data_IF_886731104728
#
_entry.id   IF_886731104728
#
_cell.length_a   1.000
_cell.length_b   1.000
_cell.length_c   1.000
_cell.angle_alpha   90.00
_cell.angle_beta   90.00
_cell.angle_gamma   90.00
#
_symmetry.space_group_name_H-M   'P 1'
#
loop_
_entity.id
_entity.type
_entity.pdbx_description
1 polymer ?
#
# COMPACT_ATOMS: atom_id res chain seq x y z
N UNK A 1 33.81 -36.86 21.63
CA UNK A 1 33.46 -36.38 23.22
C UNK A 1 31.83 -35.10 23.04
N UNK A 2 31.07 -36.06 24.18
CA UNK A 2 29.75 -34.65 23.91
C UNK A 2 29.64 -33.89 23.44
N UNK A 3 30.86 -32.95 24.24
CA UNK A 3 30.68 -31.00 23.57
C UNK A 3 30.94 -31.36 21.70
N UNK A 4 31.81 -32.28 21.36
CA UNK A 4 31.84 -31.91 19.41
C UNK A 4 29.93 -32.27 19.07
N UNK A 5 29.62 -33.38 19.48
CA UNK A 5 28.35 -33.73 18.94
C UNK A 5 27.12 -32.22 19.45
N UNK A 6 27.15 -31.46 20.45
CA UNK A 6 26.30 -30.32 20.79
C UNK A 6 26.75 -29.59 19.75
N UNK A 7 28.05 -29.61 19.77
CA UNK A 7 28.55 -28.47 18.75
C UNK A 7 28.29 -28.86 17.19
N UNK A 8 28.51 -29.69 17.08
CA UNK A 8 27.88 -30.14 15.28
C UNK A 8 26.27 -30.18 15.56
N UNK A 9 25.71 -30.24 16.28
CA UNK A 9 23.53 -30.40 16.40
C UNK A 9 23.54 -28.84 16.43
N UNK A 10 24.17 -27.76 17.45
CA UNK A 10 23.76 -26.50 16.97
C UNK A 10 24.23 -25.89 15.70
N UNK A 11 25.79 -26.21 15.06
CA UNK A 11 25.89 -25.72 13.77
C UNK A 11 24.66 -26.70 12.86
N UNK A 12 24.20 -27.77 12.74
CA UNK A 12 23.49 -28.41 11.63
C UNK A 12 21.99 -27.33 12.18
N UNK A 13 21.68 -27.46 13.10
CA UNK A 13 19.74 -26.35 13.62
C UNK A 13 20.45 -25.23 12.66
N UNK A 14 21.70 -24.58 12.76
CA UNK A 14 21.52 -22.82 12.38
C UNK A 14 21.73 -23.16 10.83
N UNK A 15 22.39 -24.19 10.02
CA UNK A 15 22.28 -24.65 8.39
C UNK A 15 20.96 -24.63 8.13
N UNK A 16 20.23 -25.54 8.97
CA UNK A 16 18.95 -25.66 8.70
C UNK A 16 17.89 -24.43 8.31
N UNK A 17 18.11 -23.93 9.71
CA UNK A 17 17.25 -22.64 10.22
C UNK A 17 17.46 -21.53 8.55
N UNK A 18 18.82 -21.51 8.66
CA UNK A 18 18.82 -20.64 7.62
C UNK A 18 18.77 -20.95 5.87
N UNK A 19 18.82 -21.92 5.74
CA UNK A 19 18.56 -22.90 4.42
C UNK A 19 17.10 -22.49 4.42
N UNK A 20 16.20 -22.50 5.62
CA UNK A 20 14.38 -22.67 5.24
C UNK A 20 14.39 -21.31 5.13
N UNK A 21 14.77 -20.26 5.98
CA UNK A 21 14.68 -18.45 5.81
C UNK A 21 15.05 -18.51 4.40
N UNK A 22 16.25 -19.04 4.10
CA UNK A 22 16.46 -18.44 2.18
C UNK A 22 15.44 -18.99 1.29
N UNK A 23 15.46 -20.12 1.54
CA UNK A 23 13.83 -20.40 0.65
C UNK A 23 12.60 -20.08 0.74
N UNK A 24 12.64 -19.81 1.66
CA UNK A 24 11.37 -18.55 2.00
C UNK A 24 11.16 -17.25 1.56
N UNK A 25 11.95 -16.59 1.82
CA UNK A 25 12.58 -15.09 1.05
C UNK A 25 12.49 -15.79 -0.38
N UNK A 26 13.25 -16.37 -0.81
CA UNK A 26 13.54 -16.67 -2.52
C UNK A 26 11.73 -16.82 -3.04
N UNK A 27 11.18 -18.04 -2.30
CA UNK A 27 9.95 -18.41 -2.97
C UNK A 27 9.14 -16.69 -2.39
N UNK A 28 8.69 -16.53 -1.10
CA UNK A 28 7.84 -14.82 -1.03
C UNK A 28 8.63 -13.97 -2.39
N UNK A 29 10.09 -13.49 -2.52
CA UNK A 29 10.43 -12.66 -3.64
C UNK A 29 9.58 -13.05 -4.81
N UNK A 30 9.91 -14.55 -5.51
CA UNK A 30 9.07 -15.08 -6.79
C UNK A 30 7.93 -14.72 -6.67
N UNK A 31 7.03 -14.88 -5.53
CA UNK A 31 5.59 -15.13 -5.20
C UNK A 31 5.24 -12.98 -5.50
N UNK A 32 6.07 -12.31 -4.94
CA UNK A 32 5.83 -10.57 -5.61
C UNK A 32 6.47 -10.11 -6.51
N UNK A 33 7.10 -11.03 -7.21
CA UNK A 33 7.67 -10.36 -8.35
C UNK A 33 6.47 -10.20 -9.08
N UNK A 34 6.49 -8.93 -10.39
CA UNK A 34 5.75 -8.36 -11.08
C UNK A 34 5.52 -9.15 -12.40
N UNK A 35 6.63 -9.26 -12.57
CA UNK A 35 6.78 -10.57 -13.58
C UNK A 35 6.86 -11.77 -13.35
N UNK A 36 6.88 -12.45 -12.19
CA UNK A 36 6.89 -14.17 -12.34
C UNK A 36 5.33 -14.50 -12.29
N UNK A 37 5.26 -15.64 -12.06
CA UNK A 37 4.19 -16.65 -12.43
C UNK A 37 2.65 -16.26 -11.42
N UNK A 38 3.44 -15.78 -10.10
CA UNK A 38 2.11 -15.67 -9.41
C UNK A 38 1.73 -13.97 -8.93
N UNK A 39 2.47 -13.53 -9.84
CA UNK A 39 2.14 -11.18 -9.47
C UNK A 39 1.44 -10.97 -8.44
N UNK A 40 1.97 -11.53 -7.36
CA UNK A 40 0.85 -10.69 -6.02
C UNK A 40 1.07 -9.01 -5.86
N UNK A 41 2.43 -8.70 -6.00
CA UNK A 41 2.30 -7.00 -6.31
C UNK A 41 0.97 -6.39 -6.91
N UNK A 42 1.61 -7.14 -8.49
CA UNK A 42 0.56 -6.73 -9.52
C UNK A 42 -1.24 -7.01 -9.15
N UNK A 43 -1.61 -8.25 -8.38
CA UNK A 43 -3.21 -8.46 -8.23
C UNK A 43 -3.03 -7.49 -6.83
N UNK A 44 -2.38 -7.53 -6.26
CA UNK A 44 -2.94 -6.33 -5.03
C UNK A 44 -3.19 -4.71 -5.51
N UNK A 45 -2.11 -4.33 -6.51
CA UNK A 45 -1.91 -3.03 -7.31
C UNK A 45 -3.36 -2.74 -7.96
N UNK A 46 -3.88 -4.04 -8.63
CA UNK A 46 -5.52 -3.90 -9.57
C UNK A 46 -6.33 -4.25 -8.98
N UNK A 47 -6.29 -4.79 -7.41
CA UNK A 47 -7.40 -4.97 -6.76
C UNK A 47 -7.52 -3.38 -5.80
N UNK A 48 -6.54 -3.18 -5.67
CA UNK A 48 -6.65 -1.85 -4.88
C UNK A 48 -7.30 -0.58 -5.80
N UNK A 49 -6.75 -0.38 -7.38
CA UNK A 49 -7.11 0.53 -8.32
C UNK A 49 -8.83 -0.51 -8.59
N UNK A 50 -9.29 -1.01 -8.87
CA UNK A 50 -10.52 -1.91 -9.06
C UNK A 50 -11.49 -1.19 -8.00
N UNK A 51 -11.24 -0.75 -6.78
CA UNK A 51 -12.40 -0.11 -5.58
C UNK A 51 -12.82 1.74 -6.67
N UNK A 52 -11.86 2.12 -7.24
CA UNK A 52 -11.65 3.25 -7.68
C UNK A 52 -12.27 3.14 -9.77
N UNK A 53 -13.43 4.14 -9.74
CA UNK A 53 -13.69 4.52 -10.70
C UNK A 53 -13.74 6.33 -10.82
N UNK A 54 -14.10 6.51 -11.05
CA UNK A 54 -13.80 7.94 -11.25
C UNK A 54 -14.69 9.06 -12.90
N UNK A 55 -15.27 10.11 -12.93
CA UNK A 55 -15.83 10.66 -13.89
C UNK A 55 -14.83 11.69 -14.31
N UNK A 56 -14.73 11.93 -15.25
CA UNK A 56 -14.32 12.96 -16.71
C UNK A 56 -14.26 13.94 -15.98
N UNK A 57 -12.48 14.62 -16.08
CA UNK A 57 -12.16 15.17 -15.14
C UNK A 57 -11.80 15.29 -13.60
N UNK A 58 -12.31 14.25 -13.17
CA UNK A 58 -11.96 13.78 -11.38
C UNK A 58 -10.34 13.74 -11.48
N UNK A 59 -10.21 13.86 -9.40
CA UNK A 59 -8.73 14.08 -9.29
C UNK A 59 -8.72 12.96 -8.29
N UNK A 60 -8.07 11.88 -8.69
CA UNK A 60 -7.13 10.73 -7.58
C UNK A 60 -5.66 11.13 -6.89
N UNK A 61 -5.68 10.75 -5.54
CA UNK A 61 -4.49 10.78 -4.98
C UNK A 61 -3.47 9.57 -4.78
N UNK A 62 -2.64 9.17 -5.04
CA UNK A 62 -2.00 8.01 -4.57
C UNK A 62 -0.71 8.95 -3.83
N UNK A 63 -1.20 8.38 -2.42
CA UNK A 63 -0.18 8.64 -1.57
C UNK A 63 0.89 7.47 -1.13
N UNK A 64 2.26 7.91 -1.42
CA UNK A 64 3.15 7.19 -0.82
C UNK A 64 3.46 6.29 -2.31
N UNK A 65 3.61 6.84 -3.36
CA UNK A 65 3.93 6.21 -4.52
C UNK A 65 4.33 5.61 -4.67
N UNK A 66 5.17 5.85 -4.25
CA UNK A 66 7.37 4.38 -4.29
C UNK A 66 7.38 4.88 -6.01
N UNK A 67 7.37 4.13 -6.49
CA UNK A 67 7.58 3.17 -7.72
C UNK A 67 6.56 3.92 -9.13
N UNK A 68 5.05 4.57 -9.17
CA UNK A 68 4.24 4.75 -9.36
C UNK A 68 2.94 3.78 -9.93
N UNK A 69 3.64 2.49 -9.53
CA UNK A 69 2.45 1.74 -9.73
C UNK A 69 0.94 1.67 -9.66
N UNK A 70 0.54 2.03 -8.20
CA UNK A 70 -0.56 2.12 -8.04
C UNK A 70 -1.69 3.68 -9.04
N UNK A 71 -1.03 4.68 -8.96
CA UNK A 71 -0.62 5.78 -9.65
C UNK A 71 -1.32 5.40 -10.95
N UNK A 72 -0.27 4.47 -11.65
CA UNK A 72 -0.47 4.26 -13.14
C UNK A 72 -1.61 2.99 -13.56
N UNK A 73 -1.61 2.34 -12.52
CA UNK A 73 -3.14 1.05 -12.32
C UNK A 73 -4.32 1.87 -12.58
N UNK A 74 -4.54 2.85 -11.54
CA UNK A 74 -5.84 4.15 -11.31
C UNK A 74 -6.16 4.57 -12.25
N UNK A 75 -4.81 5.70 -12.86
CA UNK A 75 -4.88 5.98 -14.38
C UNK A 75 -5.20 5.42 -15.76
N UNK A 76 -5.06 3.86 -15.70
CA UNK A 76 -5.38 2.88 -16.70
C UNK A 76 -6.56 2.91 -16.95
N UNK A 77 -7.18 2.72 -15.34
CA UNK A 77 -9.02 2.29 -15.26
C UNK A 77 -9.73 3.88 -15.40
N UNK A 78 -9.19 4.74 -15.28
CA UNK A 78 -9.75 6.29 -15.64
C UNK A 78 -9.46 6.52 -16.29
N UNK A 79 -9.80 6.86 -17.74
CA UNK A 79 -8.63 7.41 -18.60
C UNK A 79 -8.73 8.96 -18.52
N UNK A 80 -9.90 9.04 -18.58
CA UNK A 80 -10.60 10.29 -18.47
C UNK A 80 -10.15 11.57 -17.05
N UNK A 81 -10.04 10.54 -16.30
CA UNK A 81 -9.61 11.49 -14.56
C UNK A 81 -8.41 11.54 -14.83
N UNK A 82 -7.79 12.59 -13.45
CA UNK A 82 -6.08 12.66 -13.45
C UNK A 82 -5.76 12.42 -12.48
N UNK A 83 -4.73 11.59 -12.21
CA UNK A 83 -4.17 11.13 -10.61
C UNK A 83 -2.61 11.87 -10.72
N UNK A 84 -2.52 12.06 -9.37
CA UNK A 84 -1.64 12.48 -8.85
C UNK A 84 -0.93 11.77 -7.87
N UNK A 85 0.57 11.13 -7.91
CA UNK A 85 1.55 10.20 -7.23
C UNK A 85 2.13 11.40 -6.10
N UNK A 86 1.75 10.87 -4.87
CA UNK A 86 2.83 11.75 -4.14
C UNK A 86 3.77 10.67 -3.26
N UNK A 87 5.08 10.95 -3.12
CA UNK A 87 6.28 10.30 -2.29
C UNK A 87 6.91 11.22 -1.68
N UNK A 88 8.20 11.06 -0.31
CA UNK A 88 8.85 11.46 0.19
C UNK A 88 9.92 11.40 -1.16
N UNK A 89 10.37 10.16 -1.34
CA UNK A 89 11.36 9.14 -2.13
C UNK A 89 12.72 9.58 -1.42
N UNK A 90 12.79 9.46 0.29
CA UNK A 90 13.32 9.32 1.12
C UNK A 90 14.65 8.22 0.67
N UNK A 91 16.01 8.92 1.17
CA UNK A 91 17.50 8.02 0.77
C UNK A 91 17.25 6.55 1.55
N UNK A 92 16.34 6.32 2.20
CA UNK A 92 15.78 4.60 2.45
C UNK A 92 15.13 3.92 1.53
N UNK A 93 14.42 4.62 0.13
CA UNK A 93 13.96 4.32 -0.73
C UNK A 93 14.64 4.27 -2.24
N UNK A 94 16.15 4.69 -2.10
CA UNK A 94 16.84 5.11 -3.24
C UNK A 94 17.14 4.45 -4.59
N UNK A 95 16.26 3.62 -4.60
CA UNK A 95 15.93 2.72 -6.17
C UNK A 95 14.55 3.51 -6.61
N UNK A 96 13.89 4.00 -5.95
CA UNK A 96 12.46 5.24 -5.86
C UNK A 96 12.82 6.38 -6.61
N UNK A 97 11.97 7.47 -7.70
CA UNK A 97 11.93 8.49 -7.56
C UNK A 97 11.10 9.40 -8.61
N UNK A 98 10.98 10.35 -8.60
CA UNK A 98 9.91 11.20 -8.98
C UNK A 98 9.92 10.64 -10.66
N UNK A 99 11.16 10.83 -11.00
CA UNK A 99 11.94 10.26 -12.40
C UNK A 99 11.19 8.95 -12.83
N UNK A 100 11.62 8.11 -12.11
CA UNK A 100 11.42 6.89 -12.23
C UNK A 100 9.87 6.53 -12.78
N UNK A 101 8.86 6.97 -12.20
CA UNK A 101 7.42 7.12 -11.83
C UNK A 101 7.30 7.32 -13.34
N UNK A 102 7.74 8.98 -13.68
CA UNK A 102 7.67 9.18 -15.51
C UNK A 102 7.68 8.61 -15.75
N UNK A 103 8.88 7.93 -15.70
CA UNK A 103 9.47 6.56 -17.23
C UNK A 103 8.86 5.30 -17.29
N UNK A 104 8.36 4.73 -15.57
CA UNK A 104 7.19 4.33 -15.91
C UNK A 104 5.74 4.24 -16.55
N UNK A 105 5.33 5.47 -16.23
CA UNK A 105 4.35 5.89 -16.78
C UNK A 105 4.01 6.06 -17.96
N UNK A 106 5.44 6.42 -18.79
CA UNK A 106 5.50 6.44 -20.24
C UNK A 106 5.80 5.16 -20.83
N UNK A 107 6.12 4.55 -20.27
CA UNK A 107 7.02 3.00 -20.60
C UNK A 107 5.25 2.11 -20.87
N UNK A 108 4.16 2.34 -19.62
CA UNK A 108 3.01 1.61 -19.92
C UNK A 108 1.61 2.75 -21.16
N UNK A 109 2.71 3.92 -21.01
CA UNK A 109 1.15 4.33 -22.50
C UNK A 109 0.36 5.54 -21.85
N UNK A 110 0.38 5.78 -20.23
CA UNK A 110 -0.34 6.89 -19.27
C UNK A 110 0.65 8.42 -19.44
N UNK A 111 -0.88 9.06 -19.93
CA UNK A 111 -0.18 10.17 -19.76
C UNK A 111 -1.19 11.01 -18.70
N UNK A 112 -1.89 10.99 -18.27
CA UNK A 112 -2.92 11.17 -17.36
C UNK A 112 -2.38 10.81 -15.40
N UNK A 113 -1.31 10.70 -15.31
CA UNK A 113 -0.87 10.32 -14.14
C UNK A 113 0.60 11.11 -13.92
N UNK A 114 0.53 12.13 -12.76
CA UNK A 114 1.43 13.06 -12.56
C UNK A 114 2.11 12.59 -11.24
N UNK A 115 3.30 13.19 -11.00
CA UNK A 115 4.44 12.52 -9.96
C UNK A 115 4.85 14.04 -9.25
N UNK A 116 4.83 14.22 -7.83
CA UNK A 116 5.28 15.32 -7.37
C UNK A 116 5.97 15.07 -5.70
N UNK A 117 6.69 15.93 -5.05
CA UNK A 117 7.13 15.71 -3.69
C UNK A 117 5.77 15.99 -2.87
N UNK A 118 5.69 15.08 -1.64
CA UNK A 118 5.13 14.84 -0.55
C UNK A 118 5.49 14.63 0.50
N UNK A 119 4.76 14.91 1.31
CA UNK A 119 4.96 13.95 2.95
C UNK A 119 3.28 13.50 3.14
N UNK A 120 2.91 12.36 3.58
CA UNK A 120 2.02 11.64 4.18
C UNK A 120 1.67 12.44 5.97
N UNK A 121 2.86 12.65 6.15
CA UNK A 121 2.53 13.36 7.86
C UNK A 121 1.45 14.72 7.27
N UNK A 122 2.05 15.70 6.24
CA UNK A 122 1.82 16.85 6.35
C UNK A 122 1.25 17.18 4.48
N UNK A 123 0.42 16.46 4.03
CA UNK A 123 0.32 16.32 2.67
C UNK A 123 0.09 18.02 2.30
N UNK A 124 0.59 18.06 0.74
CA UNK A 124 0.81 19.62 0.32
C UNK A 124 -0.05 20.26 -0.21
N UNK A 125 -1.49 19.44 0.32
CA UNK A 125 -3.20 20.21 -0.56
C UNK A 125 -4.03 20.62 0.57
N UNK A 126 -4.59 21.11 0.07
CA UNK A 126 -6.27 21.84 0.74
C UNK A 126 -7.03 20.52 1.11
N UNK A 127 -7.88 21.09 2.17
CA UNK A 127 -8.67 20.14 2.11
C UNK A 127 -10.00 19.69 0.85
N UNK A 128 -10.43 18.59 0.90
CA UNK A 128 -11.60 18.26 0.01
C UNK A 128 -11.09 18.52 -1.63
N UNK A 129 -9.77 18.08 -2.05
CA UNK A 129 -9.97 18.31 -3.83
C UNK A 129 -9.93 17.65 -4.30
N UNK A 130 -9.97 15.99 -3.47
CA UNK A 130 -9.42 14.39 -4.59
C UNK A 130 -10.54 13.67 -4.55
N UNK A 131 -11.30 13.17 -5.58
CA UNK A 131 -12.41 12.74 -5.60
C UNK A 131 -12.05 11.00 -5.31
N UNK A 132 -11.02 10.74 -5.72
CA UNK A 132 -10.37 9.16 -5.12
C UNK A 132 -9.06 9.49 -3.92
N UNK A 133 -8.87 9.14 -3.45
CA UNK A 133 -7.81 8.71 -2.55
C UNK A 133 -7.26 7.16 -2.35
N UNK A 134 -5.93 6.75 -2.66
CA UNK A 134 -5.70 5.31 -2.81
C UNK A 134 -4.35 5.44 -2.05
N UNK A 135 -4.20 4.02 -1.47
CA UNK A 135 -2.17 3.91 -0.82
C UNK A 135 -2.10 2.34 -0.84
N UNK A 136 -0.85 2.33 -1.26
CA UNK A 136 -0.63 0.83 -0.73
C UNK A 136 1.04 0.68 0.14
N UNK A 137 1.08 -0.34 0.58
CA UNK A 137 2.10 -0.47 1.81
C UNK A 137 2.94 0.66 2.10
N UNK A 138 1.93 1.36 2.77
CA UNK A 138 3.00 3.49 2.57
C UNK A 138 2.87 3.12 4.56
N UNK A 139 2.20 3.63 5.86
CA UNK A 139 1.74 4.01 6.45
C UNK A 139 2.37 3.53 7.22
N UNK A 140 2.30 2.05 7.18
CA UNK A 140 3.30 1.05 8.55
C UNK A 140 4.58 1.02 8.63
N UNK A 141 5.49 1.98 7.33
CA UNK A 141 6.80 2.51 7.29
C UNK A 141 6.64 3.65 7.56
N UNK A 142 6.03 4.63 7.84
CA UNK A 142 5.82 6.08 8.36
C UNK A 142 6.37 6.15 9.52
N UNK A 143 7.32 6.76 10.72
CA UNK A 143 7.59 6.73 12.30
C UNK A 143 6.90 8.47 12.35
N UNK A 144 6.45 8.58 13.59
CA UNK A 144 5.88 9.73 14.54
C UNK A 144 5.02 9.65 14.79
N UNK A 145 3.76 9.87 13.84
CA UNK A 145 2.21 9.97 14.17
C UNK A 145 1.54 9.02 14.12
N UNK A 146 0.48 8.48 14.99
CA UNK A 146 0.32 6.98 15.08
C UNK A 146 -0.58 6.69 13.40
N UNK A 147 -0.69 5.64 13.13
CA UNK A 147 -0.95 5.03 11.80
C UNK A 147 -2.45 5.87 11.42
N UNK A 148 -3.68 6.43 12.31
CA UNK A 148 -4.89 6.57 12.03
C UNK A 148 -5.15 7.93 12.46
N UNK A 149 -4.01 8.82 12.51
CA UNK A 149 -3.40 10.13 12.18
C UNK A 149 -3.25 10.43 10.78
N UNK A 150 -2.01 9.78 10.23
CA UNK A 150 -1.77 9.56 8.72
C UNK A 150 -2.89 9.12 8.04
N UNK A 151 -3.96 8.26 8.08
CA UNK A 151 -5.18 7.90 7.68
C UNK A 151 -6.29 8.96 8.11
N UNK A 152 -6.25 10.26 8.67
CA UNK A 152 -6.99 10.80 8.32
C UNK A 152 -6.54 12.23 8.08
N UNK A 153 -5.06 12.38 7.89
CA UNK A 153 -4.18 13.10 6.89
C UNK A 153 -5.14 13.09 5.72
N UNK A 154 -4.70 11.73 4.92
CA UNK A 154 -4.82 11.10 4.18
C UNK A 154 -6.72 11.61 2.81
N UNK A 155 -7.59 11.02 4.68
CA UNK A 155 -8.88 11.33 4.07
C UNK A 155 -9.35 12.98 4.39
N UNK A 156 -8.59 13.74 5.20
CA UNK A 156 -8.75 14.97 4.83
C UNK A 156 -8.53 16.25 3.55
N UNK A 157 -7.64 15.34 2.69
CA UNK A 157 -7.72 15.75 1.30
C UNK A 157 -8.80 15.31 0.37
N UNK A 158 -9.46 14.31 1.12
CA UNK A 158 -10.69 13.21 0.07
C UNK A 158 -12.19 14.80 0.17
N UNK A 159 -12.92 14.73 -0.87
CA UNK A 159 -13.97 15.31 -1.03
C UNK A 159 -15.10 14.30 -0.58
N UNK A 160 -15.95 15.45 -0.32
CA UNK A 160 -17.02 14.58 0.42
C UNK A 160 -18.25 14.41 -0.54
N UNK A 161 -18.88 12.66 -0.83
CA UNK A 161 -18.85 11.56 -2.06
C UNK A 161 -17.68 11.28 -2.70
N UNK A 162 -16.38 11.80 -2.60
CA UNK A 162 -15.60 10.93 -2.86
C UNK A 162 -15.04 9.20 -2.40
N UNK A 163 -14.40 8.46 -2.68
CA UNK A 163 -13.36 7.11 -2.50
C UNK A 163 -12.72 6.95 -2.53
N UNK A 164 -11.94 6.05 -0.94
CA UNK A 164 -10.90 5.83 -0.73
C UNK A 164 -10.38 4.25 -0.83
N UNK A 165 -9.65 4.19 -0.86
CA UNK A 165 -9.33 2.44 -0.84
C UNK A 165 -7.59 2.37 -0.97
N UNK A 166 -7.00 2.17 0.88
CA UNK A 166 -5.88 2.23 1.59
C UNK A 166 -5.78 0.41 1.72
N UNK A 167 -4.56 -0.21 1.39
CA UNK A 167 -4.08 -1.41 1.38
C UNK A 167 -3.01 -1.15 2.62
N UNK A 168 -2.33 -1.95 3.42
CA UNK A 168 -1.81 -1.72 4.36
C UNK A 168 -1.28 -3.16 5.46
N UNK A 169 -0.19 -3.13 5.98
CA UNK A 169 -0.10 -3.91 6.90
C UNK A 169 -0.51 -3.62 8.35
N UNK A 170 -2.15 -3.39 8.50
CA UNK A 170 -2.73 -2.85 9.96
C UNK A 170 -2.93 -3.85 10.66
N UNK A 171 -1.56 -3.97 11.29
CA UNK A 171 -2.15 -5.34 12.55
C UNK A 171 -2.06 -4.58 13.63
N UNK A 172 -2.81 -4.86 14.72
CA UNK A 172 -3.17 -3.65 16.06
C UNK A 172 -2.14 -3.15 16.93
N UNK A 173 -1.15 -3.53 16.75
CA UNK A 173 0.03 -3.61 17.32
C UNK A 173 0.94 -1.97 16.86
N UNK A 174 0.32 -1.48 15.18
CA UNK A 174 0.90 -0.29 15.03
C UNK A 174 -0.09 0.37 14.43
N UNK A 175 -1.63 -0.04 14.05
CA UNK A 175 -2.46 0.54 14.10
C UNK A 175 -3.61 1.15 15.26
N UNK A 176 -3.46 0.19 16.12
CA UNK A 176 -4.51 -0.20 17.35
C UNK A 176 -5.58 -0.95 17.14
N UNK A 177 -6.90 -0.42 17.28
CA UNK A 177 -8.36 -1.12 17.17
C UNK A 177 -8.95 -0.22 15.58
N UNK A 178 -8.64 -0.85 14.74
CA UNK A 178 -9.13 -0.64 13.41
C UNK A 178 -10.77 -0.55 13.16
N UNK A 179 -11.24 -1.73 13.96
CA UNK A 179 -12.73 -1.52 14.37
C UNK A 179 -13.43 -0.33 14.94
N UNK A 180 -12.83 0.04 16.04
CA UNK A 180 -13.09 1.43 16.82
C UNK A 180 -12.70 2.26 15.46
N UNK A 181 -12.19 2.12 14.33
CA UNK A 181 -11.60 3.10 14.03
C UNK A 181 -12.16 3.41 12.62
N UNK A 182 -12.82 2.33 11.90
CA UNK A 182 -14.16 2.30 11.56
C UNK A 182 -15.46 3.17 11.88
N UNK A 183 -15.72 2.76 13.29
CA UNK A 183 -16.79 3.00 13.64
C UNK A 183 -16.76 4.77 14.14
N UNK A 184 -15.62 5.24 14.07
CA UNK A 184 -15.27 6.61 13.97
C UNK A 184 -15.31 7.53 12.98
N UNK A 185 -14.87 6.83 12.18
CA UNK A 185 -14.90 7.47 10.45
C UNK A 185 -16.66 7.27 10.06
N UNK A 186 -17.09 6.50 10.54
CA UNK A 186 -18.83 6.12 10.18
C UNK A 186 -19.54 7.53 11.34
N UNK A 187 -19.34 7.45 12.22
CA UNK A 187 -19.77 8.80 13.38
C UNK A 187 -18.83 10.03 12.94
N UNK A 188 -18.10 10.59 12.13
CA UNK A 188 -17.60 11.52 11.50
C UNK A 188 -18.50 11.90 9.76
N UNK A 189 -19.54 11.09 9.26
CA UNK A 189 -20.29 11.00 8.25
C UNK A 189 -20.22 10.64 7.25
N UNK A 190 -19.09 9.26 7.28
CA UNK A 190 -18.47 8.78 6.19
C UNK A 190 -19.83 7.26 5.92
N UNK A 191 -20.37 7.73 4.92
CA UNK A 191 -21.22 7.08 4.32
C UNK A 191 -21.08 4.94 4.63
N UNK A 192 -19.67 4.30 3.73
CA UNK A 192 -19.62 3.65 3.98
C UNK A 192 -17.82 3.21 4.10
N UNK A 193 -17.71 2.38 5.08
CA UNK A 193 -16.28 2.05 5.25
C UNK A 193 -16.09 0.52 5.29
N UNK A 194 -15.75 -0.26 4.73
CA UNK A 194 -15.47 -1.46 4.87
C UNK A 194 -13.66 -1.99 5.24
N UNK A 195 -14.07 -2.87 6.19
CA UNK A 195 -12.46 -3.42 6.64
C UNK A 195 -12.57 -4.76 5.97
N UNK A 196 -11.14 -5.15 4.95
CA UNK A 196 -11.17 -6.06 3.80
C UNK A 196 -10.27 -7.13 4.61
N UNK A 197 -9.96 -8.46 5.21
CA UNK A 197 -8.96 -8.77 5.20
C UNK A 197 -8.65 -9.72 3.81
N UNK A 198 -7.38 -9.00 2.89
CA UNK A 198 -6.58 -9.47 1.95
C UNK A 198 -5.94 -10.76 2.39
N UNK A 199 -5.66 -11.21 2.85
CA UNK A 199 -4.31 -12.52 3.62
C UNK A 199 -5.41 -13.46 2.85
N UNK A 200 -6.51 -13.57 3.22
CA UNK A 200 -7.04 -15.14 2.43
C UNK A 200 -7.07 -15.24 0.41
N UNK A 201 -6.99 -13.89 0.36
CA UNK A 201 -7.01 -13.66 -1.28
C UNK A 201 -5.62 -14.00 -2.17
N UNK A 202 -3.94 -13.55 -1.18
CA UNK A 202 -3.26 -13.49 -1.37
C UNK A 202 -2.49 -14.65 -0.72
N UNK A 203 -2.52 -14.74 0.44
CA UNK A 203 -2.07 -15.93 1.43
C UNK A 203 -2.53 -17.35 1.54
N UNK A 204 -2.02 -18.22 1.54
CA UNK A 204 -3.11 -19.30 1.67
C UNK A 204 -2.79 -19.94 2.97
N UNK A 205 -1.74 -18.83 4.23
CA UNK A 205 -2.15 -19.28 5.62
C UNK A 205 -2.66 -18.51 6.35
N UNK A 206 -3.51 -18.80 7.68
CA UNK A 206 -3.61 -17.79 8.55
C UNK A 206 -2.93 -17.21 9.37
N UNK A 207 -1.17 -17.36 9.22
CA UNK A 207 -0.24 -17.08 9.72
C UNK A 207 0.19 -15.70 9.54
N UNK A 208 -0.43 -15.19 8.22
CA UNK A 208 -0.22 -14.04 7.56
C UNK A 208 -1.20 -13.28 7.78
N UNK A 209 -2.14 -12.83 9.01
CA UNK A 209 -3.58 -12.42 8.90
C UNK A 209 -3.77 -11.52 9.36
N UNK A 210 -2.49 -9.93 8.79
CA UNK A 210 -2.69 -8.75 9.04
C UNK A 210 -2.72 -8.01 8.19
N UNK A 211 -2.85 -8.37 6.64
CA UNK A 211 -2.70 -7.65 5.74
C UNK A 211 -4.28 -7.59 5.38
N UNK A 212 -4.80 -5.92 5.77
CA UNK A 212 -6.40 -5.04 5.89
C UNK A 212 -6.09 -3.90 4.54
N UNK A 213 -7.32 -4.39 4.00
CA UNK A 213 -7.78 -3.12 3.25
C UNK A 213 -8.96 -2.12 4.00
N UNK A 214 -8.76 -1.01 4.03
CA UNK A 214 -9.94 0.34 3.76
C UNK A 214 -10.07 0.90 3.12
N UNK A 215 -11.71 0.58 3.02
CA UNK A 215 -12.19 1.60 1.52
C UNK A 215 -13.76 2.35 1.83
N UNK A 216 -13.90 3.03 1.24
CA UNK A 216 -14.92 3.87 1.60
C UNK A 216 -15.69 4.78 1.24
N UNK A 217 -16.64 5.36 0.97
CA UNK A 217 -17.15 6.58 0.24
C UNK A 217 -17.69 7.74 2.01
N UNK A 218 -17.88 9.09 1.63
CA UNK A 218 -18.02 10.19 2.21
C UNK A 218 -19.23 10.37 1.86
#
# INVERSE_FOLDING_TARGET
>A
STARWVGFGVFLTGFLVCGASLLWAVTAYRAFSFTGKRQLSRQIIDGVASYVNLPENAKGLDVGCGSGALTIACAKRNPKAHFTGVDRWGKEYADYSQALCFRNAMSEGVNNAFFRPGDANALPFADEIFDAVVSNYVYHNIAGKSKQALLLESLRVLKKGGTFAIHDLMSPMRYGDMRSFRQKLLDMGYEKVDLIDTTKIFFRSPAEAHVLGLKGST
#
